data_IF_480741418609
#
_entry.id   IF_480741418609
#
_cell.length_a   1.000
_cell.length_b   1.000
_cell.length_c   1.000
_cell.angle_alpha   90.00
_cell.angle_beta   90.00
_cell.angle_gamma   90.00
#
_symmetry.space_group_name_H-M   'P 1'
#
loop_
_entity.id
_entity.type
_entity.pdbx_description
1 polymer ?
#
# COMPACT_ATOMS: atom_id res chain seq x y z
N UNK A 1 -4.16 -18.51 -0.20
CA UNK A 1 -3.57 -19.59 -1.26
C UNK A 1 -2.98 -20.19 0.13
N UNK A 2 -2.54 -21.79 -0.04
CA UNK A 2 -1.93 -22.17 0.48
C UNK A 2 -0.65 -22.52 -0.07
N UNK A 3 0.52 -22.47 0.23
CA UNK A 3 2.14 -22.35 -1.04
C UNK A 3 2.06 -23.78 -1.25
N UNK A 4 2.39 -24.68 -0.54
CA UNK A 4 1.97 -26.22 -1.30
C UNK A 4 0.48 -26.70 -2.24
N UNK A 5 -0.26 -26.26 -1.81
CA UNK A 5 -1.51 -26.56 -2.81
C UNK A 5 -1.38 -25.68 -3.76
N UNK A 6 -0.98 -24.55 -4.22
CA UNK A 6 -1.17 -23.51 -5.62
C UNK A 6 -0.97 -24.09 -6.44
N UNK A 7 -1.95 -23.80 -7.71
CA UNK A 7 -1.92 -23.72 -8.90
C UNK A 7 -0.57 -23.69 -9.65
N UNK A 8 -0.16 -23.85 -10.86
CA UNK A 8 1.01 -23.65 -11.61
C UNK A 8 0.57 -22.27 -11.69
N UNK A 9 -0.73 -21.75 -12.28
CA UNK A 9 -0.24 -19.86 -12.09
C UNK A 9 -0.77 -19.65 -11.40
N UNK A 10 -0.84 -19.74 -9.75
CA UNK A 10 -0.59 -18.96 -8.61
C UNK A 10 1.30 -18.96 -8.51
N UNK A 11 1.58 -20.38 -8.33
CA UNK A 11 3.34 -20.05 -8.40
C UNK A 11 3.53 -19.30 -9.39
N UNK A 12 3.26 -19.23 -10.84
CA UNK A 12 3.97 -18.48 -11.66
C UNK A 12 4.23 -17.06 -11.60
N UNK A 13 2.75 -16.17 -10.79
CA UNK A 13 2.37 -15.14 -9.72
C UNK A 13 3.46 -14.80 -8.89
N UNK A 14 3.63 -15.58 -8.43
CA UNK A 14 4.40 -15.44 -6.99
C UNK A 14 6.16 -15.64 -7.44
N UNK A 15 6.62 -15.93 -8.37
CA UNK A 15 7.67 -15.56 -8.64
C UNK A 15 8.83 -14.63 -8.74
N UNK A 16 7.82 -13.39 -9.22
CA UNK A 16 8.39 -12.10 -8.45
C UNK A 16 7.57 -11.65 -7.20
N UNK A 17 8.18 -11.34 -6.39
CA UNK A 17 7.37 -11.07 -5.18
C UNK A 17 7.79 -9.60 -4.79
N UNK A 18 6.78 -8.53 -4.04
CA UNK A 18 7.48 -7.28 -3.46
C UNK A 18 8.66 -7.29 -2.79
N UNK A 19 9.60 -6.38 -3.21
CA UNK A 19 11.20 -6.36 -2.70
C UNK A 19 12.04 -7.31 -3.29
N UNK A 20 11.91 -8.19 -4.20
CA UNK A 20 12.86 -9.42 -4.46
C UNK A 20 12.84 -10.17 -2.88
N UNK A 21 11.44 -10.37 -2.31
CA UNK A 21 12.31 -11.28 -0.91
C UNK A 21 11.53 -12.76 -1.25
N UNK A 22 11.26 -13.49 -0.21
CA UNK A 22 9.93 -14.50 -0.04
C UNK A 22 8.78 -14.49 -0.25
N UNK A 23 8.07 -15.27 -0.74
CA UNK A 23 6.41 -15.51 -0.54
C UNK A 23 5.81 -15.41 0.54
N UNK A 24 5.54 -14.09 1.45
CA UNK A 24 5.27 -13.64 2.94
C UNK A 24 3.07 -13.93 2.23
N UNK A 25 2.94 -13.71 3.02
CA UNK A 25 1.34 -13.93 3.35
C UNK A 25 0.53 -13.16 2.83
N UNK A 26 0.94 -11.53 2.63
CA UNK A 26 0.20 -10.71 1.66
C UNK A 26 0.30 -11.34 -0.12
N UNK A 27 1.27 -11.76 -0.33
CA UNK A 27 1.36 -12.84 -1.63
C UNK A 27 0.65 -13.71 -1.92
N UNK A 28 0.32 -14.33 -0.77
CA UNK A 28 -0.60 -15.57 -0.70
C UNK A 28 -1.86 -14.89 -0.71
N UNK A 29 -2.52 -14.19 -0.28
CA UNK A 29 -3.76 -13.30 -0.02
C UNK A 29 -3.91 -13.24 -1.95
N UNK A 30 -2.94 -12.31 -2.33
CA UNK A 30 -3.40 -11.42 -3.47
C UNK A 30 -3.10 -12.96 -4.91
N UNK A 31 -2.79 -13.95 -4.67
CA UNK A 31 -2.70 -14.98 -5.01
C UNK A 31 -4.00 -15.78 -5.94
N UNK A 32 -4.84 -15.12 -4.53
CA UNK A 32 -6.32 -15.79 -5.18
C UNK A 32 -7.13 -14.79 -6.93
N UNK A 33 -5.99 -13.78 -7.40
CA UNK A 33 -6.20 -13.50 -8.51
C UNK A 33 -4.40 -13.30 -8.91
N UNK A 34 -4.07 -14.40 -9.64
CA UNK A 34 -2.52 -14.40 -10.43
C UNK A 34 -2.71 -13.51 -11.48
N UNK A 35 -3.67 -13.03 -12.22
CA UNK A 35 -3.07 -11.93 -13.19
C UNK A 35 -2.92 -10.58 -12.85
N UNK A 36 -3.86 -10.60 -11.72
CA UNK A 36 -4.14 -9.06 -11.42
C UNK A 36 -2.39 -9.27 -10.60
N UNK A 37 -2.09 -9.69 -9.58
CA UNK A 37 -0.86 -9.61 -8.64
C UNK A 37 0.37 -10.02 -9.81
N UNK A 38 0.87 -11.02 -11.14
CA UNK A 38 1.62 -10.26 -11.86
C UNK A 38 2.03 -9.05 -12.78
N UNK A 39 0.98 -8.32 -12.56
CA UNK A 39 0.80 -6.71 -13.11
C UNK A 39 1.60 -5.78 -11.80
N UNK A 40 0.56 -6.13 -10.82
CA UNK A 40 1.11 -5.37 -9.59
C UNK A 40 2.25 -5.43 -8.71
N UNK A 41 3.08 -6.67 -9.16
CA UNK A 41 4.25 -6.39 -8.38
C UNK A 41 5.23 -5.90 -9.30
N UNK A 42 5.27 -5.71 -10.42
CA UNK A 42 6.43 -5.28 -10.77
C UNK A 42 5.88 -3.88 -10.53
N UNK A 43 4.58 -3.25 -10.56
CA UNK A 43 4.30 -1.68 -10.60
C UNK A 43 4.78 -1.14 -9.07
N UNK A 44 4.90 -2.35 -7.85
CA UNK A 44 5.00 -1.66 -6.62
C UNK A 44 7.09 -1.42 -6.45
N UNK A 45 7.44 -2.77 -6.81
CA UNK A 45 8.36 -2.45 -7.33
C UNK A 45 9.62 -1.41 -8.13
N UNK A 46 8.29 -1.20 -9.12
CA UNK A 46 8.98 -0.18 -9.92
C UNK A 46 8.81 1.62 -9.19
N UNK A 47 7.77 1.80 -8.21
CA UNK A 47 7.31 2.54 -7.32
C UNK A 47 8.52 2.49 -6.38
N UNK A 48 8.77 1.45 -5.30
CA UNK A 48 9.24 1.99 -4.11
C UNK A 48 10.81 1.32 -4.29
N UNK A 49 11.18 0.70 -5.82
CA UNK A 49 12.59 0.74 -6.07
C UNK A 49 13.11 1.73 -7.37
N UNK A 50 12.12 2.88 -7.05
CA UNK A 50 12.70 3.96 -8.63
C UNK A 50 13.91 4.65 -8.19
N UNK A 51 14.66 4.68 -9.56
CA UNK A 51 15.63 5.73 -9.51
C UNK A 51 15.36 7.16 -10.05
N UNK A 52 16.35 8.08 -9.31
CA UNK A 52 16.30 9.69 -9.75
C UNK A 52 14.67 10.64 -8.75
N UNK A 53 13.80 9.76 -8.14
CA UNK A 53 13.15 10.40 -7.57
C UNK A 53 13.08 10.55 -5.91
N UNK A 54 12.75 10.00 -5.06
CA UNK A 54 12.73 10.18 -3.54
C UNK A 54 13.69 9.01 -3.41
N UNK A 55 14.46 8.80 -2.16
CA UNK A 55 15.20 8.00 -1.72
C UNK A 55 14.79 7.04 -1.21
N UNK A 56 15.23 5.98 -0.86
CA UNK A 56 14.33 4.78 -0.56
C UNK A 56 13.74 4.76 1.11
N UNK A 57 14.54 5.50 1.67
CA UNK A 57 14.31 6.16 3.16
C UNK A 57 13.21 7.12 2.95
N UNK A 58 13.03 7.76 2.36
CA UNK A 58 11.21 8.64 2.23
C UNK A 58 10.47 8.43 1.78
N UNK A 59 10.96 7.44 0.28
CA UNK A 59 9.95 6.19 0.15
C UNK A 59 9.24 5.75 1.10
N UNK A 60 9.92 4.85 1.83
CA UNK A 60 9.24 3.98 2.77
C UNK A 60 8.39 5.47 4.06
N UNK A 61 9.10 6.23 4.28
CA UNK A 61 8.50 7.44 5.35
C UNK A 61 7.02 7.57 4.71
N UNK A 62 6.83 7.97 3.84
CA UNK A 62 5.70 7.69 2.70
C UNK A 62 4.59 7.10 2.76
N UNK A 63 5.34 5.95 3.07
CA UNK A 63 4.41 4.66 3.11
C UNK A 63 3.97 4.27 4.61
N UNK A 64 4.80 4.72 5.22
CA UNK A 64 4.77 4.49 6.85
C UNK A 64 3.47 5.64 6.98
N UNK A 65 3.58 7.10 6.81
CA UNK A 65 2.47 7.64 6.62
C UNK A 65 0.99 7.61 6.39
N UNK A 66 0.84 6.84 5.06
CA UNK A 66 0.02 6.80 4.60
C UNK A 66 -0.84 5.27 5.03
N UNK A 67 0.10 4.41 5.69
CA UNK A 67 -0.52 3.06 5.88
C UNK A 67 -1.08 3.43 7.63
N UNK A 68 -0.32 4.38 8.36
CA UNK A 68 -1.36 5.27 9.52
C UNK A 68 -2.26 5.66 9.39
N UNK A 69 -2.74 6.51 8.47
CA UNK A 69 -4.11 7.42 7.92
C UNK A 69 -4.96 6.36 7.60
N UNK A 70 -4.10 5.34 7.31
CA UNK A 70 -5.69 4.12 6.33
C UNK A 70 -5.24 2.96 7.35
N UNK A 71 -5.15 3.12 8.66
CA UNK A 71 -5.00 2.17 9.62
C UNK A 71 -4.64 0.66 9.48
N UNK A 72 -3.78 0.97 8.35
CA UNK A 72 -3.27 -0.98 8.22
C UNK A 72 -2.06 -1.06 9.02
N UNK A 73 -2.33 -2.04 9.93
CA UNK A 73 -1.60 -2.70 10.94
C UNK A 73 -0.37 -3.04 10.21
N UNK A 74 -0.47 -3.56 9.10
CA UNK A 74 0.82 -4.60 8.17
C UNK A 74 1.24 -3.89 7.62
N UNK A 75 0.90 -3.18 6.74
CA UNK A 75 1.67 -1.98 6.12
C UNK A 75 2.59 -1.42 6.96
N UNK A 76 2.00 -0.38 8.13
CA UNK A 76 2.26 0.54 9.02
C UNK A 76 4.18 -0.39 9.86
N UNK A 77 3.59 -1.86 10.22
CA UNK A 77 5.02 -2.12 10.32
C UNK A 77 5.99 -2.40 9.22
N UNK A 78 5.45 -3.13 7.95
CA UNK A 78 6.25 -3.76 7.26
C UNK A 78 7.60 -2.23 6.86
N UNK A 79 6.80 -1.19 6.14
CA UNK A 79 7.49 -0.19 6.25
C UNK A 79 8.14 0.30 6.94
N UNK A 80 8.03 0.67 8.33
CA UNK A 80 8.49 0.85 9.57
C UNK A 80 9.40 0.18 9.82
N UNK A 81 9.66 -0.87 9.67
CA UNK A 81 10.90 -1.69 10.14
C UNK A 81 11.55 -1.71 8.78
N UNK A 82 10.73 -1.02 7.52
CA UNK A 82 11.90 -1.38 5.89
C UNK A 82 12.64 0.55 6.44
N UNK A 83 11.72 1.45 6.77
CA UNK A 83 12.79 2.24 7.12
C UNK A 83 13.97 2.71 8.19
N UNK A 84 13.44 2.03 9.30
CA UNK A 84 14.56 1.53 10.24
C UNK A 84 16.27 1.02 9.62
N UNK A 85 15.67 -0.12 9.06
CA UNK A 85 16.96 -0.63 8.43
C UNK A 85 17.50 0.17 7.42
N UNK A 86 17.03 1.02 6.48
CA UNK A 86 17.32 1.77 5.61
C UNK A 86 18.23 3.05 6.24
N UNK A 87 17.43 3.61 7.21
CA UNK A 87 18.13 4.73 7.89
C UNK A 87 18.93 4.60 8.55
N UNK A 88 18.88 3.22 9.50
CA UNK A 88 19.88 2.88 10.41
C UNK A 88 19.89 3.55 11.99
N UNK A 89 18.27 4.35 12.00
CA UNK A 89 17.74 5.06 13.28
C UNK A 89 16.19 4.70 13.05
N UNK A 90 15.72 4.31 14.39
CA UNK A 90 14.51 3.93 14.83
C UNK A 90 13.90 5.36 15.52
N UNK A 91 14.59 6.44 15.69
CA UNK A 91 14.11 7.42 16.27
C UNK A 91 12.68 8.48 15.90
N UNK A 92 13.01 8.04 14.75
CA UNK A 92 11.93 8.93 13.88
C UNK A 92 10.60 7.83 14.21
N UNK A 93 10.67 6.79 13.34
CA UNK A 93 9.24 6.25 13.75
C UNK A 93 8.96 5.68 15.22
N UNK A 94 9.41 5.39 16.31
CA UNK A 94 9.18 6.20 17.58
C UNK A 94 8.73 7.14 17.49
N UNK A 95 9.16 8.15 17.56
CA UNK A 95 8.43 9.85 17.56
C UNK A 95 6.82 9.85 16.59
N UNK A 96 7.15 9.26 15.33
CA UNK A 96 5.68 9.60 14.54
C UNK A 96 4.82 8.08 15.68
N UNK A 97 5.36 7.42 15.97
CA UNK A 97 4.40 6.32 16.59
C UNK A 97 3.90 6.86 17.95
N UNK A 98 4.49 8.01 18.98
CA UNK A 98 4.11 8.13 20.00
C UNK A 98 3.46 9.57 19.76
N UNK A 99 3.47 10.17 19.02
CA UNK A 99 3.07 11.62 18.54
C UNK A 99 2.27 12.07 17.23
N UNK A 100 2.03 10.83 16.83
CA UNK A 100 0.99 10.08 15.62
C UNK A 100 1.20 11.88 14.48
N UNK A 101 0.39 12.51 13.92
CA UNK A 101 0.28 13.73 13.21
C UNK A 101 1.42 14.76 13.81
N UNK A 102 1.43 14.99 14.96
CA UNK A 102 1.80 15.72 15.87
C UNK A 102 3.55 15.61 16.11
N UNK A 103 4.11 14.14 15.15
CA UNK A 103 5.64 14.13 14.89
C UNK A 103 6.64 14.85 14.56
N UNK A 104 7.58 15.58 15.76
CA UNK A 104 8.54 16.59 15.25
C UNK A 104 9.56 16.13 14.33
N UNK A 105 9.73 16.23 13.31
CA UNK A 105 10.58 15.58 12.56
C UNK A 105 11.46 16.72 11.58
N UNK A 106 12.88 15.92 11.05
CA UNK A 106 13.50 17.11 10.28
C UNK A 106 12.26 17.92 9.02
N UNK A 107 12.84 19.11 8.65
CA UNK A 107 11.79 19.63 7.87
C UNK A 107 11.56 19.23 6.66
N UNK A 108 12.42 17.86 6.30
CA UNK A 108 11.89 17.36 5.07
C UNK A 108 11.34 16.44 4.99
N UNK A 109 11.28 15.92 5.84
CA UNK A 109 10.54 14.77 6.30
C UNK A 109 9.25 14.74 6.72
N UNK A 110 9.62 16.00 7.71
CA UNK A 110 8.07 16.74 7.70
C UNK A 110 6.90 16.93 6.75
N UNK A 111 7.61 17.51 5.46
CA UNK A 111 6.67 17.63 4.37
C UNK A 111 6.38 17.02 3.89
N UNK A 112 7.12 16.17 3.73
CA UNK A 112 6.80 14.22 2.62
C UNK A 112 5.79 13.94 3.81
N UNK A 113 5.74 13.40 5.31
CA UNK A 113 4.88 12.89 5.65
C UNK A 113 3.45 13.69 6.25
N UNK A 114 3.95 14.99 6.39
CA UNK A 114 2.65 15.47 6.01
C UNK A 114 1.55 15.76 4.72
N UNK A 115 2.27 15.52 3.73
CA UNK A 115 1.76 15.61 2.09
C UNK A 115 1.45 14.16 2.28
N UNK A 116 2.18 12.93 2.35
CA UNK A 116 1.73 11.85 2.32
C UNK A 116 0.35 11.32 3.28
N UNK A 117 0.24 12.33 4.04
CA UNK A 117 -0.75 11.94 5.24
C UNK A 117 -1.77 12.86 4.77
N UNK A 118 -1.73 13.75 4.07
CA UNK A 118 -3.25 14.38 3.66
C UNK A 118 -3.41 13.78 2.29
N UNK A 119 -2.72 13.24 1.83
CA UNK A 119 -2.80 12.60 0.49
C UNK A 119 -3.88 11.33 0.93
N UNK A 120 -3.78 10.71 1.90
CA UNK A 120 -4.02 9.69 2.10
C UNK A 120 -4.78 9.37 2.99
N UNK A 121 -5.98 10.88 3.58
CA UNK A 121 -7.01 10.95 4.25
C UNK A 121 -8.09 10.57 3.62
N UNK A 122 -8.39 9.67 3.80
CA UNK A 122 -9.51 8.53 3.96
C UNK A 122 -9.56 6.88 3.99
N UNK A 123 -9.60 6.87 5.46
CA UNK A 123 -9.45 5.74 6.22
C UNK A 123 -10.43 4.86 5.12
N UNK A 124 -9.87 3.79 5.14
CA UNK A 124 -11.26 3.01 4.97
C UNK A 124 -12.39 2.76 5.98
N UNK A 125 -13.25 2.99 6.10
CA UNK A 125 -14.56 3.38 6.31
C UNK A 125 -14.90 1.46 6.45
N UNK A 126 -15.06 0.63 4.86
CA UNK A 126 -15.52 -0.40 5.27
C UNK A 126 -15.03 -1.56 5.94
N UNK A 127 -15.63 -2.43 6.67
CA UNK A 127 -15.15 -3.44 7.77
C UNK A 127 -16.01 -4.67 7.44
N UNK A 128 -15.93 -5.70 8.70
CA UNK A 128 -16.51 -6.99 8.61
C UNK A 128 -17.80 -7.15 8.30
N UNK A 129 -18.67 -5.96 9.28
CA UNK A 129 -20.13 -5.81 8.88
C UNK A 129 -20.54 -5.22 7.31
N UNK A 130 -19.64 -4.92 6.47
CA UNK A 130 -19.47 -4.54 5.51
C UNK A 130 -19.33 -5.96 4.28
N UNK A 131 -18.55 -6.41 4.96
CA UNK A 131 -18.09 -7.97 4.25
C UNK A 131 -19.27 -8.69 4.26
N UNK A 132 -20.04 -9.13 5.57
CA UNK A 132 -21.43 -9.35 6.00
C UNK A 132 -21.92 -9.60 4.88
N UNK A 133 -22.38 -8.09 5.26
CA UNK A 133 -23.92 -7.64 4.18
C UNK A 133 -23.58 -7.72 2.18
N UNK A 134 -22.00 -7.81 2.16
CA UNK A 134 -21.79 -8.60 0.14
C UNK A 134 -22.39 -10.06 0.50
N UNK A 135 -21.56 -10.83 1.78
CA UNK A 135 -22.14 -12.24 1.82
C UNK A 135 -23.42 -12.13 1.67
N UNK A 136 -24.46 -11.49 2.82
CA UNK A 136 -25.43 -12.00 2.66
C UNK A 136 -26.50 -11.43 1.79
N UNK A 137 -26.39 -10.54 0.42
CA UNK A 137 -26.21 -10.45 -0.32
C UNK A 137 -26.22 -11.21 -1.54
N UNK A 138 -25.63 -12.19 -1.32
CA UNK A 138 -25.21 -13.65 -1.83
C UNK A 138 -24.24 -13.39 -2.94
N UNK A 139 -22.77 -12.47 -2.65
CA UNK A 139 -21.57 -12.51 -2.79
C UNK A 139 -20.50 -13.50 -2.86
N UNK A 140 -20.06 -14.28 -3.46
CA UNK A 140 -19.01 -15.45 -3.02
C UNK A 140 -17.68 -15.05 -2.79
N UNK A 141 -16.60 -15.09 -2.44
CA UNK A 141 -15.58 -14.33 -1.86
C UNK A 141 -14.52 -14.12 -2.97
N UNK A 142 -14.76 -14.88 -4.35
CA UNK A 142 -14.37 -14.28 -5.22
C UNK A 142 -14.74 -13.24 -5.76
N UNK A 143 -16.00 -12.86 -5.88
CA UNK A 143 -16.78 -11.60 -6.55
C UNK A 143 -16.46 -10.68 -5.26
N UNK A 144 -16.29 -11.15 -3.85
CA UNK A 144 -16.03 -9.77 -2.82
C UNK A 144 -14.72 -9.55 -2.77
N UNK A 145 -13.64 -10.65 -3.25
CA UNK A 145 -12.11 -10.32 -3.88
C UNK A 145 -11.89 -9.52 -4.62
N UNK A 146 -12.71 -9.45 -5.80
CA UNK A 146 -12.60 -8.96 -7.03
C UNK A 146 -12.73 -7.03 -6.76
N UNK A 147 -14.49 -7.01 -6.24
CA UNK A 147 -14.82 -6.09 -5.48
C UNK A 147 -13.55 -5.01 -4.61
N UNK A 148 -13.53 -5.57 -3.80
CA UNK A 148 -12.10 -5.18 -2.89
C UNK A 148 -10.82 -4.49 -3.89
N UNK A 149 -10.39 -5.37 -4.72
CA UNK A 149 -9.37 -5.12 -5.55
C UNK A 149 -9.61 -3.86 -6.37
N UNK A 150 -10.91 -3.39 -7.19
CA UNK A 150 -11.52 -2.99 -7.89
C UNK A 150 -11.64 -1.49 -7.35
N UNK A 151 -12.29 -1.59 -5.87
CA UNK A 151 -12.33 -0.01 -5.10
C UNK A 151 -10.94 0.33 -5.00
N UNK A 152 -9.92 -0.91 -4.31
CA UNK A 152 -8.68 -0.46 -3.85
C UNK A 152 -7.96 0.58 -5.30
N UNK A 153 -8.06 -0.22 -6.06
CA UNK A 153 -7.25 0.40 -7.30
C UNK A 153 -7.76 1.98 -7.89
N UNK A 154 -9.32 2.29 -7.70
CA UNK A 154 -9.98 3.19 -7.91
C UNK A 154 -9.61 4.39 -6.95
N UNK A 155 -9.42 3.68 -5.84
CA UNK A 155 -8.70 4.65 -4.40
C UNK A 155 -7.76 5.21 -5.06
N UNK A 156 -6.52 4.32 -5.63
CA UNK A 156 -5.16 4.88 -5.52
C UNK A 156 -5.42 5.61 -7.07
N UNK A 157 -5.96 5.58 -8.03
CA UNK A 157 -5.99 6.15 -8.90
C UNK A 157 -6.85 7.49 -8.89
N UNK A 158 -7.50 7.37 -8.26
CA UNK A 158 -8.44 9.45 -7.65
C UNK A 158 -7.67 9.80 -6.77
N UNK A 159 -6.58 9.30 -5.75
CA UNK A 159 -5.60 9.53 -5.10
C UNK A 159 -4.67 10.61 -5.95
N UNK A 160 -4.54 9.64 -6.89
CA UNK A 160 -3.23 9.83 -8.13
C UNK A 160 -3.51 11.44 -8.54
N UNK A 161 -4.80 11.20 -9.42
CA UNK A 161 -5.09 12.46 -10.39
C UNK A 161 -5.88 13.47 -9.55
N UNK A 162 -6.15 13.40 -7.98
CA UNK A 162 -6.22 14.51 -7.40
C UNK A 162 -4.76 15.64 -7.39
N UNK A 163 -3.94 14.95 -7.48
CA UNK A 163 -2.47 15.63 -7.39
C UNK A 163 -1.96 15.88 -8.23
N UNK A 164 -1.89 15.33 -9.45
CA UNK A 164 -1.25 15.16 -10.56
C UNK A 164 -2.36 16.24 -11.68
N UNK A 165 -3.40 16.77 -11.40
CA UNK A 165 -4.09 17.32 -12.02
C UNK A 165 -5.46 16.78 -13.26
N UNK A 166 -5.70 17.66 -13.68
CA UNK A 166 -7.38 17.34 -14.78
C UNK A 166 -6.23 17.20 -15.94
N UNK A 167 -6.37 15.86 -16.67
CA UNK A 167 -5.51 15.19 -18.18
C UNK A 167 -5.76 16.45 -19.31
N UNK A 168 -7.17 16.83 -19.35
CA UNK A 168 -7.46 18.53 -20.02
C UNK A 168 -6.83 19.14 -19.16
N UNK A 169 -6.11 20.10 -20.32
CA UNK A 169 -5.54 21.52 -19.93
C UNK A 169 -7.21 22.27 -19.87
N UNK A 170 -6.77 22.85 -19.01
CA UNK A 170 -7.72 24.32 -18.86
C UNK A 170 -7.14 25.05 -19.70
N UNK A 171 -8.48 25.38 -20.71
CA UNK A 171 -8.18 26.70 -21.58
C UNK A 171 -8.44 27.90 -20.83
N UNK A 172 -7.03 28.59 -20.77
CA UNK A 172 -7.31 30.06 -20.18
C UNK A 172 -7.60 31.03 -20.74
#
# INVERSE_FOLDING_TARGET
>A
VELDKASEEQLEAMKVTPSDTGVGEYVLVLAHDPKTLKERTPLFNGIMYSHGGLSRTETELGAVAASLVNRCIYCAAVHSNRYNQLSKDETVIEGIFDSGEDADLDPRQQAIYNFATKLSQCPPEADGADLKQLTDAGLAMDEIFDLVLTASLFGWANRLMHVLGDPIPRES
#
